data_IF_351441066453
#
_entry.id   IF_351441066453
#
_cell.length_a   1.000
_cell.length_b   1.000
_cell.length_c   1.000
_cell.angle_alpha   90.00
_cell.angle_beta   90.00
_cell.angle_gamma   90.00
#
_symmetry.space_group_name_H-M   'P 1'
#
loop_
_entity.id
_entity.type
_entity.pdbx_description
1 polymer ?
#
# COMPACT_ATOMS: atom_id res chain seq x y z
N UNK A 1 17.56 -5.87 1.00
CA UNK A 1 16.44 -6.28 0.46
C UNK A 1 14.82 -5.38 0.70
N UNK A 2 14.35 -5.15 -0.69
CA UNK A 2 13.55 -4.06 -0.46
C UNK A 2 12.04 -4.76 0.96
N UNK A 3 12.05 -3.14 1.37
CA UNK A 3 10.68 -3.77 2.62
C UNK A 3 9.58 -3.08 2.36
N UNK A 4 8.10 -3.78 1.86
CA UNK A 4 6.80 -3.11 1.78
C UNK A 4 6.10 -3.41 2.50
N UNK A 5 5.26 -2.35 2.95
CA UNK A 5 4.19 -2.55 4.08
C UNK A 5 2.89 -2.54 3.45
N UNK A 6 2.08 -3.30 4.38
CA UNK A 6 0.69 -3.51 3.47
C UNK A 6 -0.42 -2.99 4.29
N UNK A 7 -0.94 -2.55 3.98
CA UNK A 7 -2.20 -1.83 4.40
C UNK A 7 -3.64 -2.36 4.07
N UNK A 8 -3.76 -3.60 4.04
CA UNK A 8 -4.83 -4.13 4.01
C UNK A 8 -5.44 -4.88 4.97
N UNK A 9 -6.56 -5.35 5.47
CA UNK A 9 -7.22 -5.67 6.18
C UNK A 9 -7.85 -7.20 5.95
N UNK A 10 -8.24 -7.53 4.49
CA UNK A 10 -8.41 -8.87 4.65
C UNK A 10 -7.33 -9.81 4.57
N UNK A 11 -7.43 -10.76 5.62
CA UNK A 11 -6.39 -11.32 6.21
C UNK A 11 -6.04 -12.35 5.26
N UNK A 12 -7.09 -13.28 4.41
CA UNK A 12 -6.71 -14.35 3.45
C UNK A 12 -5.84 -13.50 2.22
N UNK A 13 -6.13 -12.33 1.67
CA UNK A 13 -5.26 -11.66 1.02
C UNK A 13 -3.77 -11.02 1.26
N UNK A 14 -3.81 -10.44 1.99
CA UNK A 14 -2.64 -10.66 3.39
C UNK A 14 -1.69 -11.48 3.42
N UNK A 15 -1.93 -12.71 3.37
CA UNK A 15 -1.24 -13.87 3.98
C UNK A 15 -1.15 -14.29 2.63
N UNK A 16 -1.85 -14.11 1.81
CA UNK A 16 -1.02 -14.40 0.19
C UNK A 16 -0.06 -13.92 -0.30
N UNK A 17 -0.36 -12.23 -0.39
CA UNK A 17 0.82 -11.09 -0.39
C UNK A 17 2.00 -11.32 0.17
N UNK A 18 1.83 -11.02 1.17
CA UNK A 18 3.31 -11.49 2.02
C UNK A 18 3.61 -13.40 1.48
N UNK A 19 3.25 -14.45 1.42
CA UNK A 19 4.36 -15.72 0.85
C UNK A 19 4.76 -15.06 -0.70
N UNK A 20 4.16 -14.34 -1.70
CA UNK A 20 4.33 -14.22 -2.63
C UNK A 20 5.27 -13.03 -2.72
N UNK A 21 5.33 -12.10 -2.25
CA UNK A 21 6.51 -11.49 -2.51
C UNK A 21 7.77 -11.79 -1.34
N UNK A 22 7.30 -12.26 -0.52
CA UNK A 22 8.47 -12.98 0.24
C UNK A 22 9.57 -14.09 -0.71
N UNK A 23 8.80 -14.98 -1.58
CA UNK A 23 9.27 -15.06 -2.32
C UNK A 23 10.05 -14.79 -3.61
N UNK A 24 9.69 -13.55 -3.94
CA UNK A 24 10.40 -12.22 -4.66
C UNK A 24 11.38 -11.72 -4.31
N UNK A 25 11.68 -11.90 -2.68
CA UNK A 25 12.92 -11.39 -2.04
C UNK A 25 12.54 -10.20 -0.89
N UNK A 26 11.16 -10.17 -1.44
CA UNK A 26 10.62 -8.62 -0.44
C UNK A 26 10.56 -8.94 1.05
N UNK A 27 11.02 -8.23 2.17
CA UNK A 27 10.57 -7.70 3.17
C UNK A 27 9.27 -7.71 3.29
N UNK A 28 8.16 -8.31 4.39
CA UNK A 28 6.95 -7.77 4.07
C UNK A 28 6.48 -7.28 5.13
N UNK A 29 5.67 -6.65 5.96
CA UNK A 29 5.26 -6.45 7.11
C UNK A 29 3.79 -5.75 6.67
N UNK A 30 2.58 -6.22 7.35
CA UNK A 30 1.62 -6.11 7.93
C UNK A 30 1.19 -5.10 8.63
N UNK A 31 0.52 -4.27 8.14
CA UNK A 31 0.21 -3.19 9.64
C UNK A 31 -1.42 -3.32 10.05
N UNK A 32 -1.58 -3.26 11.70
CA UNK A 32 -2.55 -2.92 11.95
C UNK A 32 -3.80 -2.37 11.12
N UNK A 33 -5.02 -2.59 11.74
CA UNK A 33 -5.86 -1.74 10.44
C UNK A 33 -6.32 -0.32 11.47
N UNK A 34 -5.77 -0.30 12.77
CA UNK A 34 -5.78 0.94 13.44
C UNK A 34 -4.43 1.63 13.47
N UNK A 35 -3.55 0.78 12.90
CA UNK A 35 -2.55 1.42 12.64
C UNK A 35 -2.72 2.79 12.02
N UNK A 36 -1.32 4.01 12.65
CA UNK A 36 -1.48 5.45 11.90
C UNK A 36 -0.54 5.15 10.82
N UNK A 37 -0.81 5.15 9.66
CA UNK A 37 -0.39 4.60 8.82
C UNK A 37 1.09 5.13 8.36
N UNK A 38 0.96 7.04 8.10
CA UNK A 38 1.43 7.79 7.97
C UNK A 38 2.93 7.67 8.81
N UNK A 39 2.73 7.14 10.24
CA UNK A 39 3.63 7.54 11.02
C UNK A 39 4.51 5.84 11.03
N UNK A 40 3.96 4.69 10.54
CA UNK A 40 4.26 3.78 9.98
C UNK A 40 5.77 3.87 9.32
N UNK A 41 5.04 4.43 8.29
CA UNK A 41 5.94 4.78 7.09
C UNK A 41 6.99 5.09 7.60
N UNK A 42 6.88 6.41 8.29
CA UNK A 42 8.21 7.24 8.51
C UNK A 42 8.99 6.12 9.78
N UNK A 43 8.52 5.71 10.57
CA UNK A 43 9.55 4.83 11.53
C UNK A 43 10.24 2.99 10.67
N UNK A 44 9.25 2.68 10.22
CA UNK A 44 9.70 1.95 8.93
C UNK A 44 10.81 1.84 8.20
N UNK A 45 10.35 3.10 7.54
CA UNK A 45 11.07 3.55 5.82
C UNK A 45 11.16 2.21 4.84
N UNK A 46 9.56 1.90 4.92
CA UNK A 46 9.65 0.98 3.49
C UNK A 46 9.97 1.54 2.35
N UNK A 47 10.27 0.61 1.21
CA UNK A 47 10.62 0.81 -0.22
C UNK A 47 9.64 1.01 -1.15
N UNK A 48 8.36 0.58 -0.33
CA UNK A 48 6.33 1.09 -1.15
C UNK A 48 5.92 0.34 -0.03
N UNK A 49 4.58 1.12 -0.38
CA UNK A 49 3.80 0.71 0.65
C UNK A 49 2.52 -0.16 -0.45
N UNK A 50 1.84 -0.57 0.11
CA UNK A 50 0.22 -1.39 -0.61
C UNK A 50 -0.53 -0.90 0.22
N UNK A 51 -1.51 -0.21 -0.53
CA UNK A 51 -2.83 0.79 0.36
C UNK A 51 -4.40 0.23 -0.34
N UNK A 52 -5.00 -0.37 0.45
CA UNK A 52 -6.41 -0.56 0.09
C UNK A 52 -7.15 1.15 0.90
N UNK A 53 -7.96 1.52 -0.72
CA UNK A 53 -8.74 2.72 -0.07
C UNK A 53 -9.29 2.49 0.97
N UNK A 54 -10.17 1.52 1.29
CA UNK A 54 -10.69 1.06 2.32
C UNK A 54 -9.95 0.19 3.52
N UNK A 55 -8.89 0.78 4.23
CA UNK A 55 -8.00 -0.21 5.61
C UNK A 55 -8.99 0.15 6.70
N UNK A 56 -9.54 -0.79 7.09
CA UNK A 56 -10.26 -0.97 8.30
C UNK A 56 -11.60 0.23 8.13
N UNK A 57 -11.67 1.17 9.13
CA UNK A 57 -12.43 2.32 9.24
C UNK A 57 -11.63 3.43 8.48
N UNK A 58 -10.41 3.33 8.16
CA UNK A 58 -9.25 4.53 7.54
C UNK A 58 -9.82 4.59 6.26
N UNK A 59 -9.53 5.85 6.09
CA UNK A 59 -9.98 6.23 4.10
C UNK A 59 -8.43 6.16 3.10
N UNK A 60 -7.93 5.45 2.71
CA UNK A 60 -6.66 4.80 1.90
C UNK A 60 -6.45 6.45 1.16
N UNK A 61 -7.67 7.05 0.98
CA UNK A 61 -7.08 8.91 0.09
C UNK A 61 -6.66 9.11 0.81
N UNK A 62 -7.45 9.74 2.21
CA UNK A 62 -6.75 10.38 3.39
C UNK A 62 -5.48 10.27 3.60
N UNK A 63 -5.07 8.58 3.71
CA UNK A 63 -4.07 8.70 4.20
C UNK A 63 -3.32 8.73 3.07
N UNK A 64 -2.98 8.82 2.02
CA UNK A 64 -1.99 8.73 0.64
C UNK A 64 -2.01 10.58 0.85
N UNK A 65 -3.08 11.65 0.98
CA UNK A 65 -2.90 12.81 1.02
C UNK A 65 -1.66 13.30 2.21
N UNK A 66 -2.32 12.85 3.57
CA UNK A 66 -0.95 12.92 4.53
C UNK A 66 0.34 12.40 4.19
N UNK A 67 0.40 11.11 3.71
CA UNK A 67 1.65 10.88 3.10
C UNK A 67 2.70 12.19 2.32
N UNK A 68 1.77 12.16 1.17
CA UNK A 68 2.36 13.44 0.20
C UNK A 68 2.46 14.43 1.00
N UNK A 69 1.66 15.07 1.68
CA UNK A 69 2.18 16.29 2.75
C UNK A 69 3.68 16.35 3.44
N UNK A 70 3.43 15.41 3.91
CA UNK A 70 5.09 14.94 4.40
C UNK A 70 6.09 14.98 3.71
N UNK A 71 6.98 15.92 3.13
CA UNK A 71 8.58 16.23 2.63
C UNK A 71 9.50 14.50 2.70
N UNK A 72 9.45 14.31 4.04
CA UNK A 72 10.52 13.10 3.36
C UNK A 72 9.81 11.86 3.01
N UNK A 73 8.51 11.54 2.38
CA UNK A 73 7.61 10.41 2.47
C UNK A 73 7.41 10.73 1.20
N UNK A 74 7.51 12.38 0.16
CA UNK A 74 7.18 12.75 -0.70
C UNK A 74 7.24 12.28 -2.00
N UNK A 75 8.13 11.21 -2.28
CA UNK A 75 8.61 10.25 -3.05
C UNK A 75 8.44 8.64 -2.77
N UNK A 76 8.24 8.40 -1.86
CA UNK A 76 7.45 7.12 -1.44
C UNK A 76 6.65 6.75 -2.91
N UNK A 77 6.99 4.96 -3.08
CA UNK A 77 6.34 4.48 -4.22
C UNK A 77 4.88 4.12 -2.91
N UNK A 78 3.54 4.60 -3.57
CA UNK A 78 2.34 4.10 -2.85
C UNK A 78 1.31 3.40 -4.06
N UNK A 79 1.33 2.11 -4.12
CA UNK A 79 0.48 1.10 -4.80
C UNK A 79 -1.03 1.08 -3.87
N UNK A 80 -2.07 1.71 -4.64
CA UNK A 80 -3.13 1.56 -4.19
C UNK A 80 -4.33 0.79 -4.78
N UNK A 81 -5.63 0.19 -3.84
CA UNK A 81 -6.02 -0.84 -4.52
C UNK A 81 -7.40 -0.39 -4.08
N UNK A 82 -8.53 -1.21 -4.64
CA UNK A 82 -9.93 -0.98 -3.90
C UNK A 82 -11.08 -1.87 -5.05
N UNK A 83 -12.03 -2.32 -4.83
CA UNK A 83 -12.99 -3.02 -5.38
C UNK A 83 -13.67 -2.24 -6.23
N UNK A 84 -13.76 -1.07 -6.04
CA UNK A 84 -14.68 0.11 -7.17
C UNK A 84 -13.29 0.79 -8.19
N UNK A 85 -13.80 1.15 -8.93
CA UNK A 85 -12.65 1.80 -10.03
C UNK A 85 -12.75 3.39 -8.88
N UNK A 86 -11.78 3.76 -8.06
CA UNK A 86 -11.00 4.74 -7.69
C UNK A 86 -9.95 5.40 -8.01
N UNK A 87 -9.58 4.65 -9.36
CA UNK A 87 -7.90 5.16 -9.80
C UNK A 87 -7.88 6.71 -9.76
N UNK A 88 -9.04 7.61 -10.07
CA UNK A 88 -8.78 8.74 -10.07
C UNK A 88 -8.85 9.54 -8.84
N UNK A 89 -9.57 9.36 -8.41
CA UNK A 89 -9.27 10.01 -6.51
C UNK A 89 -7.93 8.98 -6.23
N UNK A 90 -7.89 8.47 -5.90
CA UNK A 90 -6.09 7.88 -5.66
C UNK A 90 -4.85 8.85 -6.57
N UNK A 91 -5.09 8.35 -7.82
CA UNK A 91 -4.14 9.31 -8.54
C UNK A 91 -3.81 10.46 -8.07
N UNK A 92 -5.32 11.22 -8.33
CA UNK A 92 -5.36 13.10 -7.91
C UNK A 92 -4.77 13.08 -6.58
N UNK A 93 -4.92 12.20 -5.04
CA UNK A 93 -4.34 12.10 -3.83
C UNK A 93 -2.83 11.91 -4.06
N UNK A 94 -2.26 11.22 -4.89
CA UNK A 94 -0.87 11.14 -4.88
C UNK A 94 -0.41 9.43 -5.02
N UNK A 95 -1.24 8.94 -5.48
CA UNK A 95 -0.86 7.23 -5.90
C UNK A 95 -0.01 7.71 -6.67
N UNK A 96 1.19 6.36 -6.42
CA UNK A 96 1.98 5.89 -7.68
C UNK A 96 1.40 5.06 -8.60
N UNK A 97 0.62 4.58 -8.25
CA UNK A 97 -0.85 3.99 -9.21
C UNK A 97 -1.64 2.87 -8.66
N UNK A 98 -2.73 2.85 -9.39
CA UNK A 98 -4.29 2.16 -8.63
C UNK A 98 -3.97 0.55 -9.48
N UNK A 99 -4.52 -0.59 -8.43
CA UNK A 99 -4.78 -1.81 -9.05
C UNK A 99 -6.33 -1.59 -8.52
N UNK A 100 -6.97 -2.35 -9.18
CA UNK A 100 -8.40 -2.40 -8.98
C UNK A 100 -8.68 -4.04 -8.69
N UNK A 101 -9.48 -4.20 -8.08
CA UNK A 101 -9.59 -5.90 -7.17
C UNK A 101 -10.63 -6.40 -8.03
N UNK A 102 -10.43 -7.69 -8.10
CA UNK A 102 -9.59 -8.65 -8.18
C UNK A 102 -8.46 -8.37 -9.46
N UNK A 103 -6.89 -8.22 -8.51
CA UNK A 103 -5.55 -8.16 -9.50
C UNK A 103 -5.07 -9.20 -9.28
N UNK A 104 -4.40 -9.68 -10.60
CA UNK A 104 -2.64 -10.83 -10.61
C UNK A 104 -1.77 -10.19 -9.92
N UNK A 105 -1.46 -11.44 -8.60
CA UNK A 105 -0.33 -10.79 -7.73
C UNK A 105 0.86 -10.34 -8.45
N UNK A 106 1.17 -10.89 -10.01
CA UNK A 106 2.14 -10.59 -11.13
C UNK A 106 2.33 -8.66 -11.24
N UNK A 107 0.92 -8.78 -11.22
CA UNK A 107 0.55 -6.98 -11.35
C UNK A 107 0.91 -6.17 -10.15
N UNK A 108 0.98 -6.88 -9.59
CA UNK A 108 1.36 -5.88 -7.80
C UNK A 108 3.06 -5.82 -7.67
N UNK A 109 2.95 -7.03 -8.16
CA UNK A 109 4.78 -7.60 -7.94
C UNK A 109 5.82 -6.47 -8.90
N UNK A 110 4.94 -6.41 -10.17
CA UNK A 110 5.58 -5.49 -11.46
C UNK A 110 5.93 -4.16 -10.80
N UNK A 111 4.43 -3.56 -10.60
CA UNK A 111 4.82 -2.18 -9.94
C UNK A 111 5.71 -1.77 -8.59
N UNK A 112 5.80 -2.92 -7.81
CA UNK A 112 6.67 -2.71 -6.44
C UNK A 112 8.07 -3.32 -7.23
N UNK A 113 8.60 -3.44 -8.04
CA UNK A 113 10.06 -3.83 -8.60
C UNK A 113 10.59 -2.33 -9.51
#
# INVERSE_FOLDING_TARGET
MAKILLAEDDVTMTSLLRTLLNMEGFEVLALNVDADVPAEVQREKPDALFLDVHFGNQSGVDIIEAIRKNRDLSSLRVVMTSGMNMREECMQGGASAFLLKPFSPEDLIRLLK
#
